data_IF_437940494315
#
_entry.id   IF_437940494315
#
_cell.length_a   1.000
_cell.length_b   1.000
_cell.length_c   1.000
_cell.angle_alpha   90.00
_cell.angle_beta   90.00
_cell.angle_gamma   90.00
#
_symmetry.space_group_name_H-M   'P 1'
#
loop_
_entity.id
_entity.type
_entity.pdbx_description
1 polymer ?
#
# COMPACT_ATOMS: atom_id res chain seq x y z
N UNK A 1 -10.44 3.19 -0.24
CA UNK A 1 -9.26 2.66 0.07
C UNK A 1 -9.28 1.71 1.43
N UNK A 2 -9.79 2.23 2.25
CA UNK A 2 -9.80 1.50 3.96
C UNK A 2 -10.45 -0.08 3.54
N UNK A 3 -11.04 -0.60 2.81
CA UNK A 3 -11.09 -1.99 2.20
C UNK A 3 -10.16 -2.51 2.04
N UNK A 4 -9.90 -2.19 0.69
CA UNK A 4 -8.17 -2.50 0.50
C UNK A 4 -7.15 -2.80 1.18
N UNK A 5 -7.02 -1.60 1.79
CA UNK A 5 -5.99 -2.34 3.16
C UNK A 5 -6.47 -3.81 3.85
N UNK A 6 -7.66 -3.58 4.60
CA UNK A 6 -7.90 -4.65 4.75
C UNK A 6 -7.46 -6.27 4.45
N UNK A 7 -7.93 -6.15 2.76
CA UNK A 7 -7.91 -7.20 2.35
C UNK A 7 -5.90 -7.73 1.97
N UNK A 8 -4.98 -6.67 1.77
CA UNK A 8 -3.67 -6.48 2.01
C UNK A 8 -3.08 -7.20 3.86
N UNK A 9 -3.66 -7.05 4.50
CA UNK A 9 -3.40 -7.03 5.96
C UNK A 9 -3.90 -8.48 6.09
N UNK A 10 -4.95 -9.05 5.52
CA UNK A 10 -4.88 -10.02 5.29
C UNK A 10 -4.18 -10.80 4.76
N UNK A 11 -3.64 -11.02 3.76
CA UNK A 11 -2.43 -11.82 2.95
C UNK A 11 -1.24 -11.69 3.74
N UNK A 12 -0.82 -10.49 4.46
CA UNK A 12 0.09 -10.29 5.26
C UNK A 12 -0.04 -10.92 6.15
N UNK A 13 -0.69 -11.58 7.34
CA UNK A 13 -0.53 -12.49 7.87
C UNK A 13 -1.33 -13.62 7.90
N UNK A 14 -0.96 -13.94 6.70
CA UNK A 14 -0.91 -15.44 6.77
C UNK A 14 0.56 -15.80 6.13
N UNK A 15 1.77 -14.94 6.26
CA UNK A 15 3.13 -15.02 5.50
C UNK A 15 3.80 -15.53 7.36
N UNK A 16 4.63 -16.17 7.42
CA UNK A 16 5.20 -17.06 8.56
C UNK A 16 6.96 -16.21 8.37
N UNK A 17 6.73 -15.07 8.67
CA UNK A 17 7.89 -14.11 8.75
C UNK A 17 7.91 -13.60 10.25
N UNK A 18 9.10 -13.46 10.83
CA UNK A 18 9.79 -13.56 12.33
C UNK A 18 8.97 -12.11 12.47
N UNK A 19 8.81 -10.67 11.52
CA UNK A 19 8.12 -10.18 11.95
C UNK A 19 6.53 -9.79 11.59
N UNK A 20 5.36 -9.63 12.24
CA UNK A 20 3.83 -9.22 11.86
C UNK A 20 4.19 -7.90 11.32
N UNK A 21 3.77 -7.46 9.98
CA UNK A 21 3.56 -6.33 9.28
C UNK A 21 1.86 -5.78 8.80
N UNK A 22 1.59 -4.82 9.37
CA UNK A 22 0.19 -4.27 9.46
C UNK A 22 0.32 -3.29 8.31
N UNK A 23 -0.34 -2.96 7.20
CA UNK A 23 -0.45 -1.92 6.15
C UNK A 23 -1.27 -0.83 7.23
N UNK A 24 -1.35 0.06 7.56
CA UNK A 24 -2.49 1.03 8.62
C UNK A 24 -2.82 2.36 7.70
N UNK A 25 -3.64 2.56 6.95
CA UNK A 25 -4.40 3.45 6.86
C UNK A 25 -5.40 4.21 7.42
N UNK A 26 -5.49 5.24 7.53
CA UNK A 26 -6.14 6.21 8.64
C UNK A 26 -6.61 7.46 8.00
N UNK A 27 -7.80 8.17 7.94
CA UNK A 27 -8.06 9.62 7.87
C UNK A 27 -7.34 10.68 8.58
N UNK A 28 -6.39 11.58 7.80
CA UNK A 28 -5.69 12.48 8.76
C UNK A 28 -6.50 13.26 10.03
N UNK A 29 -6.05 13.31 10.57
CA UNK A 29 -6.25 13.89 12.00
C UNK A 29 -5.01 14.63 12.42
N UNK A 30 -5.17 16.29 12.46
CA UNK A 30 -3.55 17.34 12.35
C UNK A 30 -4.31 18.56 12.46
N UNK A 31 -5.82 18.58 12.13
CA UNK A 31 -6.05 20.04 12.57
C UNK A 31 -5.74 20.91 10.99
N UNK A 32 -5.39 20.28 9.99
CA UNK A 32 -5.45 20.58 8.40
C UNK A 32 -7.00 20.69 8.01
N UNK A 33 -6.35 21.93 6.82
CA UNK A 33 -7.52 21.78 6.23
C UNK A 33 -7.92 20.28 5.30
N UNK A 34 -7.16 19.76 5.47
CA UNK A 34 -7.48 18.52 4.65
C UNK A 34 -8.78 17.53 5.97
N UNK A 35 -8.52 17.62 7.00
CA UNK A 35 -9.27 17.21 7.88
C UNK A 35 -10.43 17.89 8.09
N UNK A 36 -10.51 18.90 8.18
CA UNK A 36 -11.78 20.02 8.21
C UNK A 36 -12.80 19.92 6.82
N UNK A 37 -12.39 19.34 5.55
CA UNK A 37 -12.95 19.16 4.75
C UNK A 37 -13.32 17.66 4.64
N UNK A 38 -12.74 17.00 5.39
CA UNK A 38 -13.19 15.58 5.26
C UNK A 38 -14.89 15.12 6.63
N UNK A 39 -14.34 16.50 7.80
CA UNK A 39 -15.37 16.47 8.13
C UNK A 39 -16.42 17.25 7.77
N UNK A 40 -16.65 18.15 6.92
CA UNK A 40 -17.55 18.43 6.49
C UNK A 40 -18.26 17.38 5.47
N UNK A 41 -17.21 16.69 4.86
CA UNK A 41 -17.95 15.71 3.92
C UNK A 41 -18.58 14.90 4.56
N UNK A 42 -18.05 14.15 6.02
CA UNK A 42 -19.17 13.56 6.65
C UNK A 42 -20.42 13.71 7.28
N UNK A 43 -20.37 15.16 7.95
CA UNK A 43 -21.61 16.20 8.14
C UNK A 43 -22.83 15.93 7.23
N UNK A 44 -21.69 16.24 6.09
CA UNK A 44 -23.37 16.11 4.31
C UNK A 44 -23.54 14.62 4.34
N UNK A 45 -22.89 13.88 4.07
CA UNK A 45 -23.39 12.31 3.91
C UNK A 45 -24.45 11.99 5.37
N UNK A 46 -24.02 12.17 6.59
CA UNK A 46 -24.37 11.95 7.78
C UNK A 46 -25.95 12.37 7.41
N UNK A 47 -26.14 14.08 7.04
CA UNK A 47 -27.38 14.67 6.89
C UNK A 47 -28.15 13.90 5.63
N UNK A 48 -27.64 13.41 4.06
CA UNK A 48 -28.31 12.94 3.36
C UNK A 48 -28.67 11.44 3.95
N UNK A 49 -28.18 10.37 4.62
CA UNK A 49 -28.82 9.42 5.42
C UNK A 49 -29.78 9.65 6.12
N UNK A 50 -29.90 11.23 6.68
CA UNK A 50 -31.06 11.21 7.54
C UNK A 50 -32.21 11.51 6.53
N UNK A 51 -31.78 12.55 6.03
CA UNK A 51 -33.39 13.07 4.41
C UNK A 51 -33.85 11.65 4.14
N UNK A 52 -32.62 10.60 3.55
CA UNK A 52 -33.33 9.35 2.94
C UNK A 52 -33.90 7.84 3.57
N UNK A 53 -33.63 8.48 4.55
CA UNK A 53 -34.45 6.90 6.05
C UNK A 53 -35.79 7.99 6.54
N UNK A 54 -36.93 7.21 5.40
CA UNK A 54 -38.31 7.01 5.77
C UNK A 54 -39.13 8.51 5.90
N UNK A 55 -38.99 9.23 4.97
CA UNK A 55 -40.24 10.50 4.21
C UNK A 55 -40.78 11.18 5.31
N UNK A 56 -40.41 11.20 6.44
CA UNK A 56 -41.12 12.05 7.42
C UNK A 56 -40.07 12.30 8.57
N UNK A 57 -39.35 13.37 7.94
CA UNK A 57 -38.43 14.29 9.20
C UNK A 57 -39.48 14.54 10.25
N UNK A 58 -39.72 14.37 11.47
CA UNK A 58 -40.60 15.14 12.70
C UNK A 58 -39.83 16.12 12.41
N UNK A 59 -40.37 17.23 12.71
CA UNK A 59 -39.76 18.95 12.83
C UNK A 59 -38.91 18.83 14.17
N UNK A 60 -39.16 18.29 15.19
CA UNK A 60 -38.15 17.91 16.53
C UNK A 60 -36.76 17.17 16.11
N UNK A 61 -36.39 16.49 14.78
CA UNK A 61 -35.16 15.88 14.28
C UNK A 61 -34.66 17.02 13.21
N UNK A 62 -35.24 17.99 12.82
CA UNK A 62 -34.57 19.06 12.44
C UNK A 62 -34.21 20.13 13.02
N UNK A 63 -34.63 20.22 14.28
CA UNK A 63 -34.35 21.50 15.00
C UNK A 63 -33.07 20.90 16.02
N UNK A 64 -33.07 19.40 16.44
CA UNK A 64 -32.26 19.30 17.52
C UNK A 64 -30.84 19.08 16.88
N UNK A 65 -30.59 18.28 15.51
CA UNK A 65 -29.49 18.66 14.88
C UNK A 65 -29.09 20.10 14.62
N UNK A 66 -29.02 21.15 15.44
CA UNK A 66 -28.88 22.61 15.48
C UNK A 66 -27.61 22.89 14.52
N UNK A 67 -28.58 23.93 14.14
CA UNK A 67 -27.51 24.58 12.92
C UNK A 67 -26.24 24.98 13.13
N UNK A 68 -25.83 25.17 14.57
CA UNK A 68 -24.65 26.11 15.09
C UNK A 68 -23.42 24.73 14.72
N UNK A 69 -23.12 23.74 14.45
CA UNK A 69 -22.29 22.79 13.96
C UNK A 69 -22.30 23.06 12.77
N UNK A 70 -23.33 23.06 11.95
CA UNK A 70 -23.55 22.60 10.83
C UNK A 70 -23.21 23.92 10.15
N UNK A 71 -23.36 25.10 10.50
CA UNK A 71 -23.38 26.64 10.18
C UNK A 71 -21.44 26.93 10.29
N UNK A 72 -20.89 26.33 11.38
CA UNK A 72 -19.38 26.38 11.91
C UNK A 72 -18.78 25.86 10.76
N UNK A 73 -19.05 24.43 10.53
CA UNK A 73 -18.37 23.73 9.25
C UNK A 73 -18.47 24.29 8.02
N UNK A 74 -19.76 24.41 7.64
CA UNK A 74 -20.02 24.92 6.43
C UNK A 74 -19.24 26.93 6.43
N UNK A 75 -18.97 27.44 7.37
CA UNK A 75 -17.97 29.05 7.54
C UNK A 75 -16.80 28.20 7.20
N UNK A 76 -16.31 27.68 7.87
CA UNK A 76 -14.88 26.79 7.83
C UNK A 76 -14.58 26.59 6.23
N UNK A 77 -15.04 25.94 5.56
CA UNK A 77 -15.55 25.34 4.32
C UNK A 77 -15.34 26.16 3.31
N UNK A 78 -16.18 27.44 3.09
CA UNK A 78 -16.20 28.73 2.79
C UNK A 78 -14.98 29.33 2.96
N UNK A 79 -14.04 29.31 3.96
CA UNK A 79 -13.05 30.29 3.81
C UNK A 79 -11.32 29.26 3.29
N UNK A 80 -11.62 28.20 3.50
CA UNK A 80 -10.87 26.98 2.81
C UNK A 80 -11.24 27.42 1.57
N UNK A 81 -12.60 27.30 0.68
CA UNK A 81 -11.90 27.17 -0.46
C UNK A 81 -12.19 28.98 -1.09
N UNK A 82 -12.08 30.39 -0.24
CA UNK A 82 -11.78 31.14 -0.64
C UNK A 82 -10.04 30.99 -0.59
N UNK A 83 -9.88 30.61 0.10
CA UNK A 83 -8.70 30.63 0.27
C UNK A 83 -7.54 29.56 -0.74
N UNK A 84 -8.08 28.95 -1.35
CA UNK A 84 -7.93 27.96 -2.49
C UNK A 84 -8.28 29.06 -3.92
N UNK A 85 -9.25 29.44 -4.04
CA UNK A 85 -9.78 30.15 -5.11
C UNK A 85 -8.84 31.27 -5.48
N UNK A 86 -8.39 32.06 -4.38
CA UNK A 86 -7.98 33.34 -4.21
C UNK A 86 -6.31 33.56 -4.70
N UNK A 87 -5.89 32.22 -4.04
CA UNK A 87 -4.44 31.46 -4.27
C UNK A 87 -4.06 31.50 -5.80
N UNK A 88 -5.02 31.23 -6.98
CA UNK A 88 -4.41 31.37 -8.46
C UNK A 88 -3.44 30.50 -8.39
N UNK A 89 -3.12 29.35 -7.83
CA UNK A 89 -2.29 28.17 -7.72
C UNK A 89 -2.47 26.80 -7.87
N UNK A 90 -2.20 26.32 -8.88
CA UNK A 90 -2.71 25.14 -9.86
C UNK A 90 -2.30 23.97 -9.06
N UNK A 91 -1.66 24.17 -8.53
CA UNK A 91 -0.55 23.05 -7.42
C UNK A 91 -1.32 22.65 -6.53
N UNK A 92 -2.00 23.57 -5.77
CA UNK A 92 -2.75 24.08 -4.17
C UNK A 92 -4.00 23.23 -4.54
N UNK A 93 -4.36 23.74 -5.46
CA UNK A 93 -5.98 23.01 -6.32
C UNK A 93 -5.84 21.59 -6.44
N UNK A 94 -4.49 20.90 -7.13
CA UNK A 94 -4.37 19.78 -7.63
C UNK A 94 -4.11 19.47 -5.78
N UNK A 95 -3.07 19.58 -5.09
CA UNK A 95 -3.36 19.08 -3.95
C UNK A 95 -4.59 18.29 -2.98
N UNK A 96 -5.20 19.67 -3.43
CA UNK A 96 -6.74 19.40 -2.64
C UNK A 96 -7.66 18.51 -3.44
N UNK A 97 -7.27 18.48 -4.55
CA UNK A 97 -8.27 17.54 -5.33
C UNK A 97 -7.10 16.22 -5.10
N UNK A 98 -6.33 15.81 -4.92
CA UNK A 98 -5.83 14.56 -4.44
C UNK A 98 -5.94 14.12 -3.00
N UNK A 99 -7.12 12.47 -3.42
CA UNK A 99 -7.44 12.00 -2.19
C UNK A 99 -6.35 11.79 -1.46
N UNK A 100 -5.28 11.26 -1.63
CA UNK A 100 -4.09 10.73 -1.05
C UNK A 100 -3.36 11.79 -0.14
N UNK A 101 -3.95 12.59 -0.46
CA UNK A 101 -3.93 13.69 0.80
C UNK A 101 -4.53 14.06 2.08
N UNK A 102 -5.36 13.22 2.08
CA UNK A 102 -6.60 13.01 2.99
C UNK A 102 -6.29 11.82 4.11
N UNK A 103 -5.57 10.97 4.04
CA UNK A 103 -5.07 9.80 4.22
C UNK A 103 -3.74 9.81 4.96
N UNK A 104 -3.54 9.21 6.22
CA UNK A 104 -1.83 8.93 6.34
C UNK A 104 -1.79 7.43 6.10
N UNK A 105 -0.40 6.95 5.84
CA UNK A 105 -0.15 5.43 5.37
C UNK A 105 0.81 5.07 6.47
N UNK A 106 0.98 4.71 6.60
CA UNK A 106 1.92 3.71 7.76
C UNK A 106 2.32 1.87 7.96
N UNK A 107 3.35 1.87 7.81
CA UNK A 107 3.64 0.23 8.43
C UNK A 107 3.58 0.03 9.65
N UNK A 108 3.22 -0.38 10.22
CA UNK A 108 2.87 -1.57 11.67
C UNK A 108 4.02 -2.27 11.57
N UNK A 109 4.90 -2.38 12.59
CA UNK A 109 5.77 -4.21 12.59
C UNK A 109 5.46 -4.43 14.32
N UNK A 110 5.29 -5.77 14.19
CA UNK A 110 5.21 -5.81 15.77
C UNK A 110 6.32 -7.64 15.26
N UNK A 111 7.13 -7.88 16.23
CA UNK A 111 8.05 -9.02 16.57
C UNK A 111 7.94 -8.81 18.49
N UNK A 112 8.85 -9.87 19.12
CA UNK A 112 9.34 -10.18 20.34
C UNK A 112 9.40 -8.43 20.80
N UNK A 113 9.81 -7.76 20.45
CA UNK A 113 10.51 -6.61 21.11
C UNK A 113 9.61 -5.17 20.87
N UNK A 114 9.02 -5.40 19.38
CA UNK A 114 8.30 -4.19 18.96
C UNK A 114 6.46 -4.59 18.81
N UNK A 115 5.98 -3.68 19.37
CA UNK A 115 4.23 -4.03 19.18
C UNK A 115 3.59 -2.79 18.53
N UNK A 116 3.45 -3.05 17.35
CA UNK A 116 2.55 -2.31 16.54
C UNK A 116 3.43 -0.86 16.09
N UNK A 117 5.02 -1.07 16.48
CA UNK A 117 5.60 0.18 15.91
C UNK A 117 5.79 0.76 14.48
N UNK A 118 5.83 2.24 14.57
CA UNK A 118 5.64 2.87 13.17
C UNK A 118 7.05 2.22 12.41
N UNK A 119 6.87 1.79 11.13
CA UNK A 119 8.24 1.16 10.44
C UNK A 119 9.13 2.77 10.58
N UNK A 120 8.50 3.88 9.78
CA UNK A 120 8.59 5.61 9.39
C UNK A 120 9.35 5.93 10.51
N UNK A 121 9.54 5.34 12.09
CA UNK A 121 10.16 5.91 13.19
C UNK A 121 11.30 4.71 13.88
N UNK A 122 11.41 3.95 12.84
CA UNK A 122 12.64 2.49 13.21
C UNK A 122 13.96 2.34 12.59
N UNK A 123 14.26 4.19 12.07
CA UNK A 123 15.36 3.82 11.09
C UNK A 123 16.76 3.71 11.84
N UNK A 124 17.19 2.53 11.97
CA UNK A 124 18.28 2.08 12.71
C UNK A 124 18.02 0.76 13.56
N UNK A 125 17.34 0.48 14.04
CA UNK A 125 16.67 -0.64 14.73
C UNK A 125 16.56 -2.07 13.42
N UNK A 126 16.34 -1.94 12.32
CA UNK A 126 16.00 -2.60 11.64
C UNK A 126 16.85 -2.93 10.48
N UNK A 127 17.18 -4.46 10.64
CA UNK A 127 17.81 -4.95 9.50
C UNK A 127 17.66 -4.29 8.15
N UNK A 128 18.45 -4.42 7.00
CA UNK A 128 17.96 -4.10 6.14
C UNK A 128 16.81 -4.85 5.13
N UNK A 129 16.63 -6.48 5.66
CA UNK A 129 15.47 -7.17 5.08
C UNK A 129 14.35 -6.82 5.98
N UNK A 130 14.04 -6.66 7.08
CA UNK A 130 13.17 -6.02 7.31
C UNK A 130 12.71 -4.65 7.27
N UNK A 131 13.15 -3.60 6.81
CA UNK A 131 12.49 -2.90 5.97
C UNK A 131 11.86 -2.85 4.60
N UNK A 132 12.89 -3.86 3.89
CA UNK A 132 12.37 -4.13 2.42
C UNK A 132 11.30 -5.14 2.05
N UNK A 133 11.11 -5.94 2.97
CA UNK A 133 10.16 -6.98 3.09
C UNK A 133 8.81 -6.17 3.01
N UNK A 134 8.87 -5.64 3.97
CA UNK A 134 7.11 -5.00 3.92
C UNK A 134 6.49 -3.92 2.77
N UNK A 135 7.35 -3.39 2.18
CA UNK A 135 7.54 -2.42 0.71
C UNK A 135 7.30 -3.73 -0.47
N UNK A 136 7.69 -4.95 -0.32
CA UNK A 136 7.59 -5.62 -1.46
C UNK A 136 6.08 -6.24 -1.47
N UNK A 137 5.81 -7.03 -0.22
CA UNK A 137 4.59 -7.58 0.28
C UNK A 137 3.35 -6.66 0.02
N UNK A 138 3.47 -5.30 0.47
CA UNK A 138 2.41 -4.35 -0.11
C UNK A 138 2.35 -4.67 -1.85
N UNK A 139 3.57 -3.91 -2.17
CA UNK A 139 3.34 -4.08 -3.48
C UNK A 139 2.94 -5.29 -4.52
N UNK A 140 3.19 -6.35 -4.28
CA UNK A 140 2.60 -7.66 -4.41
C UNK A 140 1.47 -7.86 -4.02
N UNK A 141 1.13 -7.01 -3.06
CA UNK A 141 -0.69 -7.55 -2.51
C UNK A 141 -1.79 -6.45 -3.59
N UNK A 142 -0.90 -5.52 -3.59
CA UNK A 142 -1.27 -4.56 -4.27
C UNK A 142 -2.09 -4.56 -5.94
N UNK A 143 -0.46 -5.57 -6.69
CA UNK A 143 -0.99 -6.44 -7.51
C UNK A 143 -1.63 -7.29 -7.84
N UNK A 144 -1.96 -7.89 -6.79
CA UNK A 144 -2.72 -8.74 -6.97
C UNK A 144 -4.09 -8.26 -7.21
N UNK A 145 -4.58 -7.57 -6.45
CA UNK A 145 -5.79 -6.90 -6.60
C UNK A 145 -6.16 -6.12 -7.66
N UNK A 146 -4.99 -5.45 -8.89
CA UNK A 146 -5.49 -5.70 -10.28
C UNK A 146 -5.23 -6.60 -10.95
N UNK A 147 -4.71 -7.80 -10.88
CA UNK A 147 -4.84 -9.15 -11.59
C UNK A 147 -5.75 -9.61 -10.98
N UNK A 148 -6.56 -9.75 -11.76
CA UNK A 148 -8.56 -10.68 -11.30
C UNK A 148 -8.24 -11.74 -11.81
N UNK A 149 -9.19 -12.81 -11.13
CA UNK A 149 -8.95 -13.99 -11.62
C UNK A 149 -10.02 -14.71 -12.69
N UNK A 150 -10.74 -13.63 -12.80
CA UNK A 150 -11.62 -13.98 -13.90
C UNK A 150 -10.88 -12.97 -15.38
N UNK A 151 -9.58 -12.77 -15.44
CA UNK A 151 -9.49 -12.22 -16.36
C UNK A 151 -8.08 -13.32 -16.88
N UNK A 152 -7.91 -13.63 -18.22
CA UNK A 152 -6.63 -14.46 -18.61
C UNK A 152 -5.55 -13.09 -18.55
N UNK A 153 -5.22 -12.57 -17.36
CA UNK A 153 -4.48 -11.47 -17.51
C UNK A 153 -3.19 -12.14 -17.23
N UNK A 154 -1.37 -12.10 -18.34
CA UNK A 154 -0.49 -12.38 -17.43
C UNK A 154 -0.21 -11.48 -16.45
N UNK A 155 0.26 -12.57 -15.37
CA UNK A 155 0.45 -11.87 -13.79
C UNK A 155 2.00 -11.81 -13.92
N UNK A 156 2.28 -11.30 -14.74
CA UNK A 156 3.90 -10.38 -14.85
C UNK A 156 4.41 -9.79 -14.25
N UNK A 157 5.23 -9.65 -13.49
CA UNK A 157 5.97 -8.75 -12.31
C UNK A 157 7.72 -9.16 -12.96
N UNK A 158 8.02 -7.32 -12.41
CA UNK A 158 9.51 -7.21 -13.11
C UNK A 158 9.66 -6.48 -11.43
N UNK A 159 11.08 -6.66 -11.26
CA UNK A 159 11.69 -6.06 -10.11
C UNK A 159 13.22 -6.21 -10.11
N UNK A 160 13.70 -5.30 -9.36
CA UNK A 160 14.88 -5.21 -9.75
C UNK A 160 15.29 -4.76 -8.14
N UNK A 161 16.92 -5.98 -8.02
CA UNK A 161 16.98 -6.61 -6.62
C UNK A 161 16.37 -6.88 -5.13
N UNK A 162 15.00 -7.74 -5.68
CA UNK A 162 14.09 -7.73 -4.93
C UNK A 162 14.18 -8.15 -3.09
N UNK A 163 15.57 -8.71 -3.23
CA UNK A 163 16.41 -10.46 -1.99
C UNK A 163 17.96 -9.14 -1.86
N UNK A 164 18.38 -8.36 -2.21
CA UNK A 164 19.23 -7.53 -1.98
C UNK A 164 19.98 -7.75 -0.37
N UNK A 165 19.05 -7.48 0.51
CA UNK A 165 19.07 -7.00 1.98
C UNK A 165 18.51 -8.24 2.84
N UNK A 166 18.09 -9.38 1.94
CA UNK A 166 17.15 -10.37 3.01
C UNK A 166 18.51 -11.23 2.93
N UNK A 167 18.05 -12.20 4.18
CA UNK A 167 18.64 -13.68 4.57
C UNK A 167 17.64 -14.71 3.64
N UNK A 168 18.30 -15.63 3.62
CA UNK A 168 18.47 -17.10 2.69
C UNK A 168 16.78 -17.48 3.14
N UNK A 169 16.60 -17.12 4.45
CA UNK A 169 15.10 -17.84 4.62
C UNK A 169 13.88 -17.02 4.42
N UNK A 170 13.94 -15.67 4.93
CA UNK A 170 13.15 -15.23 4.21
C UNK A 170 12.69 -14.82 2.67
N UNK A 171 14.10 -14.84 1.99
CA UNK A 171 14.46 -15.08 0.12
C UNK A 171 13.27 -16.29 0.29
N UNK A 172 13.09 -17.44 1.01
CA UNK A 172 12.53 -18.59 0.43
C UNK A 172 11.40 -18.11 1.30
N UNK A 173 11.29 -18.15 1.57
CA UNK A 173 9.32 -17.50 2.14
C UNK A 173 8.60 -16.17 1.08
N UNK A 174 9.64 -15.64 1.07
CA UNK A 174 8.85 -14.66 -0.20
C UNK A 174 8.74 -14.94 -1.51
N UNK A 175 9.61 -15.88 -1.80
CA UNK A 175 9.14 -16.68 -3.45
C UNK A 175 8.59 -17.75 -3.12
N UNK A 176 8.50 -18.46 -1.75
CA UNK A 176 6.89 -19.19 -2.02
C UNK A 176 5.71 -18.82 -2.03
N UNK A 177 5.67 -17.55 -1.32
CA UNK A 177 4.51 -16.77 -1.66
C UNK A 177 4.07 -15.92 -2.69
N UNK A 178 5.14 -15.81 -3.68
CA UNK A 178 4.97 -15.47 -4.92
C UNK A 178 4.61 -16.55 -5.90
N UNK A 179 5.10 -17.67 -5.66
CA UNK A 179 4.48 -18.53 -6.30
C UNK A 179 2.98 -19.14 -5.86
N UNK A 180 2.52 -19.32 -4.90
CA UNK A 180 1.31 -19.64 -4.27
C UNK A 180 0.64 -18.89 -5.22
N UNK A 181 0.94 -17.11 -5.11
CA UNK A 181 -0.26 -16.56 -6.10
C UNK A 181 -0.23 -16.77 -7.69
N UNK A 182 0.62 -17.33 -7.91
CA UNK A 182 0.71 -17.80 -9.55
C UNK A 182 1.39 -16.54 -9.90
N UNK A 183 2.59 -15.92 -9.78
CA UNK A 183 3.19 -14.47 -10.26
C UNK A 183 4.01 -15.33 -10.99
N UNK A 184 4.44 -14.59 -12.28
CA UNK A 184 5.28 -14.63 -13.14
C UNK A 184 6.05 -13.41 -12.77
N UNK A 185 7.05 -14.00 -12.37
CA UNK A 185 8.31 -13.41 -11.56
C UNK A 185 9.71 -12.64 -12.85
N UNK A 186 10.18 -12.18 -13.35
CA UNK A 186 11.01 -11.44 -13.41
C UNK A 186 12.18 -10.62 -12.43
N UNK A 187 13.07 -11.01 -11.97
CA UNK A 187 13.90 -10.42 -11.48
C UNK A 187 15.48 -10.37 -11.39
N UNK A 188 16.22 -8.98 -11.34
CA UNK A 188 17.53 -9.47 -11.35
C UNK A 188 18.51 -9.32 -9.83
N UNK A 189 18.74 -10.30 -9.45
CA UNK A 189 19.58 -10.54 -8.29
C UNK A 189 20.77 -11.37 -8.17
N UNK A 190 21.60 -10.39 -8.76
CA UNK A 190 23.09 -11.18 -9.15
C UNK A 190 23.67 -11.90 -7.59
N UNK A 191 23.49 -10.90 -6.44
CA UNK A 191 24.19 -11.61 -5.48
C UNK A 191 23.51 -12.75 -4.55
N UNK A 192 22.61 -13.22 -5.17
CA UNK A 192 21.47 -14.41 -4.17
C UNK A 192 21.55 -15.96 -5.39
N UNK A 193 21.96 -16.04 -6.78
CA UNK A 193 22.19 -17.02 -7.67
C UNK A 193 22.23 -18.01 -6.47
N UNK A 194 22.69 -18.50 -5.69
CA UNK A 194 22.85 -19.43 -4.78
C UNK A 194 21.79 -19.64 -4.04
N UNK A 195 20.89 -19.22 -3.45
CA UNK A 195 19.92 -18.68 -2.75
C UNK A 195 18.57 -19.28 -3.64
N UNK A 196 18.67 -18.42 -4.44
CA UNK A 196 17.38 -18.49 -5.75
C UNK A 196 17.46 -19.42 -6.86
N UNK A 197 18.48 -20.07 -7.00
CA UNK A 197 18.90 -20.63 -8.54
C UNK A 197 17.72 -21.82 -8.44
N UNK A 198 17.85 -22.71 -7.62
CA UNK A 198 17.12 -23.67 -7.25
C UNK A 198 15.70 -23.60 -7.43
N UNK A 199 15.39 -22.24 -7.13
CA UNK A 199 13.74 -21.90 -7.61
C UNK A 199 13.26 -21.35 -8.42
N UNK A 200 14.23 -20.96 -9.41
CA UNK A 200 14.23 -20.83 -10.78
C UNK A 200 13.69 -21.36 -12.09
N UNK A 201 12.95 -21.26 -12.68
CA UNK A 201 12.42 -21.81 -13.45
C UNK A 201 13.73 -22.01 -15.22
N UNK A 202 13.47 -20.30 -15.09
CA UNK A 202 14.66 -19.88 -16.07
C UNK A 202 15.92 -18.78 -15.24
N UNK A 203 17.03 -19.30 -15.69
CA UNK A 203 17.88 -17.90 -15.32
C UNK A 203 18.83 -17.62 -16.34
N UNK A 204 19.03 -16.56 -16.66
CA UNK A 204 19.60 -15.75 -17.40
C UNK A 204 21.06 -14.90 -16.82
N UNK A 205 22.09 -15.83 -17.39
CA UNK A 205 23.61 -15.32 -17.12
C UNK A 205 23.74 -14.23 -18.08
N UNK A 206 24.15 -12.70 -17.30
CA UNK A 206 24.47 -12.08 -18.28
C UNK A 206 26.30 -11.52 -18.41
N UNK A 207 27.12 -11.81 -18.52
CA UNK A 207 28.30 -11.86 -19.14
C UNK A 207 28.75 -11.03 -19.84
N UNK A 208 29.69 -9.92 -19.58
CA UNK A 208 30.37 -9.08 -20.72
C UNK A 208 31.77 -9.01 -20.41
N UNK A 209 31.85 -9.59 -21.74
CA UNK A 209 32.85 -9.70 -22.59
C UNK A 209 34.19 -8.68 -22.76
N UNK A 210 33.74 -7.37 -23.18
CA UNK A 210 34.22 -6.06 -23.73
C UNK A 210 33.45 -5.13 -23.08
N UNK A 211 33.62 -3.91 -23.03
CA UNK A 211 32.97 -2.86 -22.54
C UNK A 211 31.47 -2.50 -23.43
N UNK A 212 31.56 -2.88 -24.44
CA UNK A 212 30.37 -2.98 -25.00
C UNK A 212 29.80 -4.08 -25.69
N UNK A 213 30.12 -5.45 -25.28
CA UNK A 213 29.81 -6.51 -26.27
C UNK A 213 29.54 -7.57 -24.28
N UNK A 214 28.25 -7.21 -24.29
CA UNK A 214 27.47 -8.20 -23.44
C UNK A 214 26.79 -9.59 -24.06
N UNK A 215 26.81 -10.90 -23.63
CA UNK A 215 26.20 -12.21 -23.74
C UNK A 215 25.35 -12.52 -22.72
N UNK A 216 23.71 -12.86 -23.07
CA UNK A 216 23.00 -14.22 -22.03
C UNK A 216 23.07 -15.12 -22.81
N UNK A 217 23.18 -15.84 -21.93
CA UNK A 217 23.29 -17.50 -21.62
C UNK A 217 21.77 -17.66 -20.80
N UNK A 218 21.55 -19.19 -21.53
CA UNK A 218 19.87 -19.43 -20.80
C UNK A 218 20.60 -20.88 -20.10
N UNK A 219 19.93 -21.03 -19.13
CA UNK A 219 20.42 -22.32 -18.31
C UNK A 219 18.30 -22.41 -17.78
N UNK A 220 18.12 -23.27 -18.77
CA UNK A 220 16.77 -23.88 -17.41
C UNK A 220 16.97 -25.14 -16.60
N UNK A 221 16.37 -24.55 -15.96
CA UNK A 221 16.33 -25.38 -14.32
C UNK A 221 15.18 -26.70 -14.69
N UNK A 222 15.40 -27.79 -14.40
CA UNK A 222 14.62 -28.95 -14.77
C UNK A 222 14.07 -29.45 -12.93
N UNK A 223 13.25 -29.19 -12.74
CA UNK A 223 12.56 -29.97 -11.65
C UNK A 223 13.04 -31.38 -11.60
N UNK A 224 14.04 -31.94 -10.75
CA UNK A 224 14.45 -33.40 -10.25
C UNK A 224 13.14 -33.56 -10.00
N UNK A 225 12.18 -34.25 -10.45
CA UNK A 225 10.87 -35.39 -9.94
C UNK A 225 11.46 -36.23 -9.15
N UNK A 226 11.68 -35.83 -8.00
CA UNK A 226 12.49 -37.74 -7.00
C UNK A 226 10.38 -38.13 -6.69
#
# INVERSE_FOLDING_TARGET
MLFRSKLINAELARLDFKSVYEFDVRYIRDGSDYEKILEYARYLKEREELGTADGQMTFDTMTSYSNDRGDELENEMKKIINRIVSSDDKEKIERYADYRNYMNYEILVSNDVLNKAKLSKQSGFNSGAEVQIPYILILLSALLMIYNDKNNSTRLVFIDEPFAKMDPVNVKIMLGFMKEQKLQMVFCAPDKTDVIGDECNVILPVLRKQQDLMEIGIVEMHENKA
#
